data_IF_358587958025
#
_entry.id   IF_358587958025
#
_cell.length_a   1.000
_cell.length_b   1.000
_cell.length_c   1.000
_cell.angle_alpha   90.00
_cell.angle_beta   90.00
_cell.angle_gamma   90.00
#
_symmetry.space_group_name_H-M   'P 1'
#
loop_
_entity.id
_entity.type
_entity.pdbx_description
1 polymer ?
#
# COMPACT_ATOMS: atom_id res chain seq x y z
N UNK A 1 3.81 11.39 -19.25
CA UNK A 1 3.62 10.00 -18.60
C UNK A 1 2.71 11.26 -17.06
N UNK A 2 1.41 10.57 -16.50
CA UNK A 2 0.66 11.23 -15.39
C UNK A 2 0.71 10.46 -14.64
N UNK A 3 1.88 10.01 -13.68
CA UNK A 3 1.81 9.37 -12.79
C UNK A 3 0.83 9.82 -11.41
N UNK A 4 0.56 8.65 -10.29
CA UNK A 4 0.14 9.64 -9.16
C UNK A 4 1.33 10.53 -8.87
N UNK A 5 1.07 11.45 -7.56
CA UNK A 5 1.96 11.98 -7.13
C UNK A 5 1.85 11.39 -5.51
N UNK A 6 2.93 11.48 -4.78
CA UNK A 6 3.12 11.28 -3.26
C UNK A 6 2.13 12.54 -2.93
N UNK A 7 1.52 11.91 -1.74
CA UNK A 7 0.57 12.68 -1.19
C UNK A 7 -0.81 12.75 -1.97
N UNK A 8 -1.11 12.21 -3.05
CA UNK A 8 -2.77 12.36 -3.72
C UNK A 8 -2.98 10.62 -3.20
N UNK A 9 -4.30 11.58 -2.85
CA UNK A 9 -5.25 10.57 -2.51
C UNK A 9 -6.24 9.89 -3.56
N UNK A 10 -6.58 8.77 -3.70
CA UNK A 10 -7.33 7.68 -4.58
C UNK A 10 -8.18 7.49 -4.23
N UNK A 11 -9.62 7.81 -4.75
CA UNK A 11 -11.00 6.93 -4.15
C UNK A 11 -11.08 5.66 -4.76
N UNK A 12 -10.99 4.73 -4.49
CA UNK A 12 -11.43 3.15 -4.82
C UNK A 12 -12.51 2.90 -5.18
N UNK A 13 -13.44 2.14 -6.19
CA UNK A 13 -14.56 2.12 -6.18
C UNK A 13 -14.83 0.07 -5.84
N UNK A 14 -15.04 0.05 -4.64
CA UNK A 14 -15.27 -1.50 -4.49
C UNK A 14 -17.09 -2.24 -4.56
N UNK A 15 -17.16 -3.28 -4.85
CA UNK A 15 -18.27 -3.50 -4.85
C UNK A 15 -19.07 -3.64 -3.43
N UNK A 16 -20.21 -2.70 -3.63
CA UNK A 16 -20.86 -2.23 -2.45
C UNK A 16 -20.51 -1.04 -2.21
N UNK A 17 -19.70 -0.04 -2.21
CA UNK A 17 -18.84 1.01 -1.71
C UNK A 17 -17.41 1.55 -1.90
N UNK A 18 -16.95 2.53 -1.56
CA UNK A 18 -15.81 3.01 -1.73
C UNK A 18 -14.68 2.80 -0.76
N UNK A 19 -13.27 2.52 -1.48
CA UNK A 19 -12.34 3.12 -0.15
C UNK A 19 -11.01 3.65 -0.42
N UNK A 20 -10.67 4.26 0.54
CA UNK A 20 -9.39 5.20 -0.04
C UNK A 20 -7.76 4.79 0.11
N UNK A 21 -6.84 5.42 -0.37
CA UNK A 21 -5.62 4.69 -0.73
C UNK A 21 -4.95 6.31 -1.01
N UNK A 22 -3.70 6.79 -0.05
CA UNK A 22 -2.96 7.52 -0.57
C UNK A 22 -1.48 6.83 -0.98
N UNK A 23 -0.74 7.72 -2.06
CA UNK A 23 0.58 7.47 -2.54
C UNK A 23 1.26 8.02 -1.45
N UNK A 24 2.49 7.42 -1.01
CA UNK A 24 2.93 7.41 -0.27
C UNK A 24 4.62 7.77 -1.06
N UNK A 25 5.16 6.90 -1.89
CA UNK A 25 6.31 7.31 -2.36
C UNK A 25 6.37 6.79 -3.76
N UNK A 26 7.19 7.28 -4.66
CA UNK A 26 7.36 7.04 -6.40
C UNK A 26 8.69 6.87 -6.03
N UNK A 27 8.80 5.26 -7.14
CA UNK A 27 10.55 4.87 -6.75
C UNK A 27 10.96 4.47 -8.42
N UNK A 28 11.65 4.63 -9.21
CA UNK A 28 12.16 4.91 -10.60
C UNK A 28 12.43 3.52 -10.93
N UNK A 29 12.41 2.34 -9.99
CA UNK A 29 12.49 0.70 -10.68
C UNK A 29 11.35 -0.20 -10.02
N UNK A 30 10.31 0.81 -9.20
CA UNK A 30 9.34 -0.34 -8.84
C UNK A 30 8.06 0.94 -8.60
N UNK A 31 6.97 0.30 -8.62
CA UNK A 31 5.34 1.30 -8.78
C UNK A 31 5.10 1.47 -7.01
N UNK A 32 4.23 2.52 -7.71
CA UNK A 32 3.75 3.02 -6.54
C UNK A 32 3.73 2.36 -5.26
N UNK A 33 4.22 3.11 -4.05
CA UNK A 33 4.07 2.41 -2.77
C UNK A 33 2.52 3.54 -1.68
N UNK A 34 1.74 2.62 -1.73
CA UNK A 34 0.74 3.20 -1.69
C UNK A 34 0.12 2.72 0.11
N UNK A 35 -0.66 3.51 0.96
CA UNK A 35 -1.06 3.38 2.16
C UNK A 35 -2.22 2.87 2.07
N UNK A 36 -3.18 2.37 2.42
CA UNK A 36 -4.82 2.18 2.94
C UNK A 36 -5.03 2.86 4.05
N UNK A 37 -6.41 3.48 3.60
CA UNK A 37 -6.44 4.06 4.32
C UNK A 37 -7.60 3.43 5.26
N UNK A 38 -8.24 3.73 6.79
CA UNK A 38 -9.37 3.19 7.58
C UNK A 38 -10.85 2.87 6.77
N UNK A 39 -11.42 2.04 7.07
CA UNK A 39 -12.82 2.00 6.73
C UNK A 39 -13.49 1.87 5.10
N UNK A 40 -14.51 1.54 5.12
CA UNK A 40 -14.82 1.19 3.82
C UNK A 40 -16.58 2.10 3.84
N UNK A 41 -16.93 2.85 2.87
CA UNK A 41 -17.81 3.63 2.78
C UNK A 41 -18.82 3.68 1.67
N UNK A 42 -20.23 3.84 2.35
CA UNK A 42 -21.51 3.20 1.17
C UNK A 42 -21.55 4.49 0.19
N UNK A 43 -21.58 5.52 0.89
CA UNK A 43 -21.22 6.78 0.26
C UNK A 43 -19.56 8.11 0.66
N UNK A 44 -19.20 8.67 0.03
CA UNK A 44 -18.03 9.40 -0.02
C UNK A 44 -17.82 10.03 2.10
N UNK A 45 -16.59 10.06 2.41
CA UNK A 45 -16.73 10.62 3.44
C UNK A 45 -16.80 11.83 3.50
N UNK A 46 -17.30 12.85 5.08
CA UNK A 46 -17.83 14.39 4.65
C UNK A 46 -15.93 14.76 4.86
N UNK A 47 -14.89 14.53 5.03
CA UNK A 47 -13.98 15.13 5.42
C UNK A 47 -12.90 13.57 5.44
N UNK A 48 -12.58 13.50 3.85
CA UNK A 48 -10.91 12.60 3.55
C UNK A 48 -9.80 13.13 3.89
N UNK A 49 -9.45 14.19 4.54
CA UNK A 49 -8.58 14.82 4.82
C UNK A 49 -8.51 14.57 6.36
N UNK A 50 -8.96 14.49 7.17
CA UNK A 50 -9.06 13.79 8.13
C UNK A 50 -8.87 11.95 8.29
N UNK A 51 -9.64 11.89 7.51
CA UNK A 51 -9.11 9.90 6.90
C UNK A 51 -7.88 10.17 6.49
N UNK A 52 -7.27 10.79 5.69
CA UNK A 52 -5.90 10.73 5.56
C UNK A 52 -4.92 11.07 6.68
N UNK A 53 -5.26 11.88 7.65
CA UNK A 53 -4.21 12.28 8.51
C UNK A 53 -3.86 10.89 9.64
N UNK A 54 -5.33 10.14 9.40
CA UNK A 54 -5.20 9.12 10.74
C UNK A 54 -4.06 7.97 10.05
N UNK A 55 -4.03 6.83 10.87
CA UNK A 55 -3.26 5.58 10.77
C UNK A 55 -3.48 4.85 9.45
N UNK A 56 -2.34 3.87 8.98
CA UNK A 56 -2.26 2.99 7.74
C UNK A 56 -2.86 1.75 8.31
N UNK A 57 -3.83 1.55 7.36
CA UNK A 57 -4.15 0.12 7.37
C UNK A 57 -3.25 -1.02 7.15
N UNK A 58 -2.62 -0.88 6.02
CA UNK A 58 -1.36 -1.82 5.44
C UNK A 58 -0.75 -0.67 4.23
N UNK A 59 -0.05 -1.13 4.08
CA UNK A 59 0.89 -0.99 3.00
C UNK A 59 1.32 -1.48 1.77
N UNK A 60 1.30 -1.42 0.63
CA UNK A 60 2.09 -2.60 -0.21
C UNK A 60 2.59 -1.56 -1.71
N UNK A 61 3.05 -1.94 -2.29
CA UNK A 61 3.37 -1.68 -3.69
C UNK A 61 2.52 -2.37 -4.90
N UNK A 62 1.97 -1.44 -5.78
CA UNK A 62 1.13 -1.40 -6.67
C UNK A 62 1.11 -0.39 -7.89
N UNK A 63 1.11 -0.79 -9.28
CA UNK A 63 1.14 -0.12 -10.28
C UNK A 63 -0.52 0.80 -10.55
N UNK A 64 -0.68 1.34 -9.34
CA UNK A 64 -2.37 2.01 -9.06
C UNK A 64 -2.56 2.95 -10.52
N UNK A 65 -1.68 3.49 -10.72
CA UNK A 65 -1.92 5.00 -11.85
C UNK A 65 -2.49 3.23 -13.43
N UNK A 66 -1.56 2.84 -13.74
CA UNK A 66 -1.65 2.21 -14.41
C UNK A 66 -2.96 0.98 -14.62
N UNK A 67 -2.85 0.37 -13.38
CA UNK A 67 -4.29 -0.53 -13.16
C UNK A 67 -5.46 0.60 -13.42
N UNK A 68 -5.61 1.65 -12.89
CA UNK A 68 -6.97 2.74 -13.25
C UNK A 68 -6.72 2.56 -14.51
N UNK A 69 -6.16 3.08 -15.33
CA UNK A 69 -6.17 3.89 -16.78
C UNK A 69 -6.24 2.98 -17.06
N UNK A 70 -6.12 1.23 -17.15
CA UNK A 70 -6.36 0.10 -18.33
C UNK A 70 -7.48 -0.49 -18.05
N UNK A 71 -8.23 0.15 -16.55
CA UNK A 71 -9.76 -0.47 -16.40
C UNK A 71 -9.50 -2.05 -15.43
N UNK A 72 -8.62 -2.20 -14.91
CA UNK A 72 -8.62 -3.07 -14.33
C UNK A 72 -9.02 -3.06 -12.70
N UNK A 73 -9.36 -1.28 -12.30
CA UNK A 73 -9.76 -0.85 -11.28
C UNK A 73 -10.59 0.53 -11.60
N UNK A 74 -11.82 0.33 -10.97
CA UNK A 74 -12.18 1.85 -10.50
C UNK A 74 -11.60 2.93 -9.51
N UNK A 75 -10.70 3.78 -10.05
CA UNK A 75 -10.54 4.90 -9.02
C UNK A 75 -10.21 5.95 -9.63
N UNK A 76 -10.34 7.22 -8.99
CA UNK A 76 -10.24 8.36 -9.00
C UNK A 76 -9.23 9.15 -8.20
N UNK A 77 -8.71 10.23 -8.18
CA UNK A 77 -8.04 11.21 -7.27
C UNK A 77 -8.84 11.81 -7.14
N UNK A 78 -9.01 12.07 -5.52
CA UNK A 78 -10.17 12.84 -4.76
C UNK A 78 -9.18 14.10 -4.23
N UNK A 79 -7.86 14.10 -3.65
CA UNK A 79 -7.43 15.20 -3.35
C UNK A 79 -6.24 14.84 -3.38
N UNK A 80 -5.16 15.65 -2.51
CA UNK A 80 -4.03 15.54 -2.03
C UNK A 80 -3.21 16.41 -1.32
N UNK A 81 -2.91 15.36 -0.20
CA UNK A 81 -2.27 15.73 1.50
C UNK A 81 -0.99 16.00 1.85
N UNK A 82 -0.55 16.40 2.38
CA UNK A 82 0.89 15.95 3.12
C UNK A 82 0.88 14.77 3.73
N UNK A 83 1.41 13.42 3.24
CA UNK A 83 1.89 12.25 3.81
C UNK A 83 1.87 12.12 5.10
N UNK A 84 1.40 11.71 6.18
CA UNK A 84 1.60 11.63 7.44
C UNK A 84 3.11 11.06 8.21
N UNK A 85 3.59 11.85 9.09
CA UNK A 85 5.08 11.82 9.54
C UNK A 85 5.44 10.09 9.67
N UNK A 86 4.46 9.40 10.35
CA UNK A 86 4.47 7.85 9.86
C UNK A 86 4.65 7.08 8.76
N UNK A 87 4.70 8.03 7.81
CA UNK A 87 4.13 6.91 6.35
C UNK A 87 5.20 8.19 5.52
N UNK A 88 5.85 8.91 6.08
CA UNK A 88 6.75 9.84 5.08
C UNK A 88 8.23 8.99 5.30
N UNK A 89 8.81 8.28 5.78
CA UNK A 89 9.90 7.70 5.53
C UNK A 89 9.30 6.17 4.79
N UNK A 90 10.65 6.38 3.51
CA UNK A 90 10.40 5.02 2.72
C UNK A 90 10.16 3.44 3.32
N UNK A 91 9.08 2.64 3.17
CA UNK A 91 9.25 1.41 4.12
C UNK A 91 10.01 0.72 3.85
N UNK A 92 10.40 0.08 5.02
CA UNK A 92 11.52 -1.14 4.55
C UNK A 92 10.75 -2.59 4.62
N UNK A 93 10.68 -2.85 3.15
CA UNK A 93 9.86 -3.92 2.79
C UNK A 93 10.89 -5.29 3.09
N UNK A 94 10.24 -6.80 3.68
CA UNK A 94 11.14 -7.95 3.63
C UNK A 94 10.58 -8.68 2.77
N UNK A 95 11.79 -9.63 2.31
CA UNK A 95 11.76 -10.43 1.56
C UNK A 95 11.86 -12.00 2.08
N UNK A 96 10.94 -12.71 1.88
CA UNK A 96 11.47 -14.08 2.61
C UNK A 96 11.81 -14.96 1.72
N UNK A 97 13.41 -15.42 2.11
CA UNK A 97 14.41 -16.65 1.68
C UNK A 97 13.80 -17.47 2.12
N UNK A 98 13.40 -18.67 0.92
CA UNK A 98 13.20 -19.53 1.04
C UNK A 98 13.97 -21.12 1.06
N UNK A 99 13.63 -22.23 1.64
CA UNK A 99 14.69 -23.35 1.42
C UNK A 99 14.00 -24.23 -0.04
N UNK A 100 14.26 -25.01 -0.21
CA UNK A 100 13.82 -26.05 -1.20
C UNK A 100 12.83 -26.93 -0.78
N UNK A 101 11.86 -26.75 0.08
CA UNK A 101 10.67 -27.26 0.93
C UNK A 101 9.66 -26.19 1.01
N UNK A 102 9.94 -24.71 0.58
CA UNK A 102 9.24 -23.92 1.03
C UNK A 102 9.47 -22.89 1.94
N UNK A 103 10.10 -23.44 3.25
CA UNK A 103 10.23 -23.14 4.76
C UNK A 103 10.99 -21.56 4.60
N UNK A 104 10.23 -20.65 5.10
CA UNK A 104 11.45 -18.83 5.63
C UNK A 104 12.20 -19.94 6.20
N UNK A 105 13.84 -19.16 5.97
CA UNK A 105 14.92 -19.27 6.02
C UNK A 105 15.36 -18.20 7.01
N UNK A 106 15.45 -17.43 6.44
CA UNK A 106 15.60 -16.07 6.59
C UNK A 106 14.95 -14.74 5.79
N UNK A 107 15.31 -13.35 5.95
CA UNK A 107 14.56 -12.42 5.61
C UNK A 107 15.65 -11.60 5.16
N UNK A 108 15.50 -10.74 3.73
CA UNK A 108 16.39 -9.34 3.41
C UNK A 108 15.77 -7.97 3.37
N UNK A 109 15.90 -7.43 4.11
CA UNK A 109 14.93 -6.17 4.25
C UNK A 109 15.66 -5.01 2.87
N UNK A 110 14.58 -3.91 2.48
CA UNK A 110 14.89 -3.41 1.26
C UNK A 110 14.70 -2.09 1.71
N UNK A 111 15.05 -0.92 2.25
CA UNK A 111 14.36 0.40 2.21
C UNK A 111 14.36 1.52 1.37
N UNK A 112 14.24 0.89 0.03
CA UNK A 112 14.32 1.68 -1.45
C UNK A 112 15.84 1.75 -1.67
N UNK A 113 16.91 1.99 -1.11
CA UNK A 113 17.80 2.50 -1.44
C UNK A 113 18.87 1.16 -1.21
N UNK A 114 18.81 0.42 -0.32
CA UNK A 114 19.85 -0.63 -0.14
C UNK A 114 19.11 -2.23 0.74
N UNK A 115 19.80 -3.02 0.37
CA UNK A 115 19.46 -4.41 0.71
C UNK A 115 20.55 -5.11 2.21
N UNK A 116 19.50 -4.98 3.13
CA UNK A 116 20.78 -5.40 4.37
C UNK A 116 20.04 -6.97 4.92
N UNK A 117 20.75 -7.95 5.44
CA UNK A 117 20.64 -9.37 6.01
C UNK A 117 20.37 -8.71 7.03
N UNK A 118 19.36 -9.82 7.79
CA UNK A 118 19.29 -9.90 9.45
C UNK A 118 19.02 -11.56 9.66
N UNK A 119 20.17 -12.49 10.11
CA UNK A 119 20.20 -13.09 10.26
C UNK A 119 18.90 -14.12 11.68
N UNK A 120 18.19 -12.63 12.71
CA UNK A 120 17.63 -13.27 13.53
C UNK A 120 16.26 -11.84 13.31
N UNK A 121 15.20 -12.60 12.62
CA UNK A 121 14.21 -11.74 12.56
C UNK A 121 13.40 -12.01 14.18
N UNK A 122 14.06 -10.42 14.39
CA UNK A 122 13.17 -10.40 16.28
C UNK A 122 11.65 -10.06 16.02
N UNK A 123 10.72 -9.82 16.64
CA UNK A 123 9.39 -10.10 17.04
C UNK A 123 8.98 -8.62 16.19
N UNK A 124 9.48 -7.56 15.91
CA UNK A 124 9.48 -6.60 15.08
C UNK A 124 9.09 -6.33 13.96
N UNK A 125 10.06 -7.63 13.15
CA UNK A 125 9.75 -7.96 11.68
C UNK A 125 8.21 -8.04 10.56
N UNK A 126 7.13 -8.65 12.00
CA UNK A 126 6.49 -9.41 11.60
C UNK A 126 5.00 -7.99 10.41
N UNK A 127 5.06 -7.08 11.25
CA UNK A 127 4.55 -6.03 10.73
C UNK A 127 5.30 -5.38 9.69
N UNK A 128 5.93 -5.35 8.83
CA UNK A 128 6.56 -5.02 7.70
C UNK A 128 5.81 -5.42 6.28
N UNK A 129 6.00 -4.46 5.37
CA UNK A 129 5.25 -5.34 4.45
C UNK A 129 6.27 -5.79 3.31
N UNK A 130 5.54 -7.11 2.60
CA UNK A 130 6.54 -7.75 1.85
C UNK A 130 6.83 -7.03 0.52
N UNK A 131 8.37 -7.51 0.19
CA UNK A 131 8.42 -6.68 -1.04
C UNK A 131 8.01 -7.44 -2.56
N UNK A 132 6.82 -7.75 -2.36
CA UNK A 132 5.98 -7.93 -3.46
C UNK A 132 5.16 -6.63 -3.70
N UNK A 133 4.99 -7.02 -5.20
CA UNK A 133 4.06 -6.02 -6.27
C UNK A 133 2.90 -6.74 -6.33
N UNK A 134 1.81 -6.04 -5.01
CA UNK A 134 0.49 -6.73 -5.28
C UNK A 134 -0.17 -7.01 -6.13
N UNK A 135 -1.16 -8.23 -6.53
CA UNK A 135 -2.15 -7.81 -7.74
C UNK A 135 -3.11 -7.36 -7.64
N UNK A 136 -4.41 -6.69 -8.24
CA UNK A 136 -5.27 -5.39 -8.85
C UNK A 136 -6.40 -6.66 -7.41
N UNK A 137 -6.51 -7.74 -7.76
CA UNK A 137 -7.47 -8.59 -7.29
C UNK A 137 -7.02 -8.60 -5.59
N UNK A 138 -5.47 -9.00 -5.77
CA UNK A 138 -5.47 -9.64 -3.67
C UNK A 138 -5.76 -8.03 -2.95
N UNK A 139 -5.47 -6.74 -3.79
CA UNK A 139 -5.41 -5.43 -3.03
C UNK A 139 -6.46 -5.35 -2.82
N UNK A 140 -7.67 -5.26 -3.98
CA UNK A 140 -9.16 -5.50 -4.09
C UNK A 140 -9.91 -6.14 -2.54
N UNK A 141 -9.27 -7.63 -2.43
CA UNK A 141 -9.56 -8.52 -1.28
C UNK A 141 -9.45 -7.52 -0.46
N UNK A 142 -8.40 -7.28 0.42
CA UNK A 142 -7.59 -6.30 0.65
C UNK A 142 -8.48 -5.34 1.65
N UNK A 143 -8.39 -4.83 0.94
CA UNK A 143 -9.38 -3.38 0.61
C UNK A 143 -10.68 -3.57 1.65
N UNK A 144 -11.28 -4.67 0.71
CA UNK A 144 -12.66 -5.23 0.99
C UNK A 144 -12.60 -5.72 2.33
N UNK A 145 -11.53 -6.64 2.73
CA UNK A 145 -11.87 -6.96 4.22
C UNK A 145 -11.47 -5.79 5.45
N UNK A 146 -11.14 -4.82 5.14
CA UNK A 146 -11.42 -3.95 6.01
C UNK A 146 -12.98 -3.34 6.13
N UNK A 147 -13.82 -3.81 5.53
CA UNK A 147 -15.49 -3.48 5.60
C UNK A 147 -15.80 -3.88 7.01
N UNK A 148 -17.00 -3.56 7.87
CA UNK A 148 -17.61 -4.19 8.69
C UNK A 148 -18.63 -5.52 8.21
N UNK A 149 -18.33 -6.49 9.03
CA UNK A 149 -19.37 -7.35 8.70
C UNK A 149 -20.82 -7.22 8.78
#
# INVERSE_FOLDING_TARGET
MKQFQPGDVIEVKLPGGFAYVQITHNHPAYPEVIRALPGYYKKPPENILELASGQSVFTVMLPLFSAIERGMLEGRKVTSTKVPSSDSTFPTFRIPIRDRQGNVVYWWFWDGEGLNYDANPDAGSENMPLREITTTDTFIERLSATAPC
#
